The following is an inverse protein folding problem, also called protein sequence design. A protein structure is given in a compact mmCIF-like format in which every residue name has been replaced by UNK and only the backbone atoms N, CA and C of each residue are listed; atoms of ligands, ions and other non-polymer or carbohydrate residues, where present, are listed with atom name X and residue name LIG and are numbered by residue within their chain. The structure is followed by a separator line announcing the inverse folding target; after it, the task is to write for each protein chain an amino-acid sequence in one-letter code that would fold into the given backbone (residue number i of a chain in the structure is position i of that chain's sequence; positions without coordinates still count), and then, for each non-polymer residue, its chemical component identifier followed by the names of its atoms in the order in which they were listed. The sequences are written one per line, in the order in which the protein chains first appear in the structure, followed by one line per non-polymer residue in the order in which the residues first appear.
data_IF_456487946782
#
_entry.id   IF_456487946782
#
_cell.length_a   1.000
_cell.length_b   1.000
_cell.length_c   1.000
_cell.angle_alpha   90.00
_cell.angle_beta   90.00
_cell.angle_gamma   90.00
#
_symmetry.space_group_name_H-M   'P 1'
#
loop_
_entity.id
_entity.type
_entity.pdbx_description
1 polymer ?
#
# COMPACT_ATOMS: atom_id res chain seq x y z
N UNK A 1 -2.74 -16.26 12.98
CA UNK A 1 -1.83 -16.25 12.18
C UNK A 1 -1.53 -15.10 11.21
N UNK A 2 -0.27 -14.98 11.01
CA UNK A 2 0.16 -13.31 10.25
C UNK A 2 0.53 -14.13 8.60
N UNK A 3 0.58 -13.09 7.85
CA UNK A 3 0.79 -13.42 6.49
C UNK A 3 1.41 -12.87 6.32
N UNK A 4 2.34 -13.58 5.08
CA UNK A 4 3.67 -12.68 4.47
C UNK A 4 3.14 -11.48 3.61
N UNK A 5 2.20 -11.65 3.03
CA UNK A 5 1.78 -10.43 1.96
C UNK A 5 0.11 -10.17 2.23
N UNK A 6 0.18 -9.15 2.24
CA UNK A 6 -1.36 -8.17 2.25
C UNK A 6 -1.56 -7.74 0.88
N UNK A 7 -2.46 -8.45 -0.19
CA UNK A 7 -3.13 -7.40 -1.32
C UNK A 7 -4.26 -6.27 -1.04
N UNK A 8 -4.16 -5.23 -0.94
CA UNK A 8 -5.13 -4.19 -0.86
C UNK A 8 -6.01 -3.76 -1.77
N UNK A 9 -6.97 -3.62 -2.26
CA UNK A 9 -7.24 -2.88 -3.71
C UNK A 9 -7.96 -1.67 -3.04
N UNK A 10 -7.91 -0.89 -3.88
CA UNK A 10 -8.08 0.55 -3.01
C UNK A 10 -8.46 1.30 -4.18
N UNK A 11 -9.81 1.97 -4.06
CA UNK A 11 -10.45 3.78 -4.99
C UNK A 11 -10.23 4.70 -4.20
N UNK A 12 -9.83 6.26 -4.70
CA UNK A 12 -10.27 7.29 -4.28
C UNK A 12 -11.60 7.17 -3.27
N UNK A 13 -13.01 6.64 -3.72
CA UNK A 13 -14.15 6.70 -3.01
C UNK A 13 -13.80 6.11 -2.16
N UNK A 14 -12.91 4.61 -1.36
CA UNK A 14 -12.88 3.65 -0.78
C UNK A 14 -12.96 3.59 0.53
N UNK A 15 -12.29 5.79 0.63
CA UNK A 15 -12.17 5.93 2.40
C UNK A 15 -10.74 6.38 2.32
N UNK A 16 -10.30 6.86 4.06
CA UNK A 16 -8.55 6.89 4.07
C UNK A 16 -8.11 5.56 3.55
N UNK A 17 -6.61 6.01 2.82
CA UNK A 17 -6.12 4.87 2.24
C UNK A 17 -4.89 4.83 3.69
N UNK A 18 -4.37 5.97 4.48
CA UNK A 18 -3.80 5.64 5.71
C UNK A 18 -3.94 4.57 6.29
N UNK A 19 -6.03 4.79 6.90
CA UNK A 19 -6.37 4.22 7.84
C UNK A 19 -6.31 2.40 7.29
N UNK A 20 -6.44 2.16 6.18
CA UNK A 20 -6.37 1.21 5.26
C UNK A 20 -5.01 0.36 5.32
N UNK A 21 -4.11 1.42 5.19
CA UNK A 21 -2.70 0.64 5.22
C UNK A 21 -2.17 0.13 6.83
N UNK A 22 -2.55 0.85 7.56
CA UNK A 22 -2.32 0.75 8.78
C UNK A 22 -3.11 -0.81 9.36
N UNK A 23 -4.49 -0.31 8.98
CA UNK A 23 -5.35 -2.02 9.05
C UNK A 23 -4.49 -3.45 8.27
N UNK A 24 -3.86 -3.16 6.63
CA UNK A 24 -3.27 -4.01 6.58
C UNK A 24 -1.93 -4.42 6.78
N UNK A 25 -1.49 -3.47 7.54
CA UNK A 25 0.34 -3.68 8.86
C UNK A 25 -0.20 -4.43 9.78
N UNK A 26 -1.35 -4.50 10.09
CA UNK A 26 -2.16 -5.47 11.39
C UNK A 26 -2.24 -7.32 11.37
N UNK A 27 -2.28 -7.44 9.76
CA UNK A 27 -2.31 -8.47 9.14
C UNK A 27 -0.73 -8.97 8.70
N UNK A 28 -0.17 -8.45 8.94
CA UNK A 28 1.41 -8.67 8.23
C UNK A 28 2.23 -9.50 9.48
N UNK A 29 3.25 -10.39 9.19
CA UNK A 29 4.21 -10.67 9.74
C UNK A 29 5.32 -9.86 9.49
N UNK A 30 6.47 -9.99 10.93
CA UNK A 30 7.65 -8.66 10.51
C UNK A 30 8.44 -8.79 9.40
N UNK A 31 8.14 -7.93 8.63
CA UNK A 31 9.04 -7.86 7.12
C UNK A 31 8.10 -8.35 6.28
N UNK A 32 6.79 -8.41 6.50
CA UNK A 32 5.27 -8.67 5.51
C UNK A 32 5.37 -7.47 4.70
N UNK A 33 4.90 -7.61 3.33
CA UNK A 33 4.22 -6.93 2.35
C UNK A 33 3.43 -6.36 1.95
N UNK A 34 3.14 -5.35 2.10
CA UNK A 34 1.75 -4.95 1.36
C UNK A 34 1.82 -4.71 -0.33
N UNK A 35 1.02 -4.97 -1.08
CA UNK A 35 0.97 -5.09 -2.24
C UNK A 35 -0.77 -4.06 -2.53
N UNK A 36 -0.20 -2.90 -2.82
CA UNK A 36 -1.69 -1.82 -3.09
C UNK A 36 -1.98 -1.92 -4.20
N UNK A 37 -2.83 -2.37 -4.97
CA UNK A 37 -3.51 -2.32 -6.42
C UNK A 37 -4.71 -0.69 -6.28
N UNK A 38 -4.21 -0.15 -7.43
CA UNK A 38 -4.64 0.83 -7.67
C UNK A 38 -5.66 1.22 -9.18
N UNK A 39 -6.19 1.84 -9.65
CA UNK A 39 -6.81 1.51 -10.85
C UNK A 39 -6.12 2.72 -11.51
N UNK A 40 -5.97 1.67 -12.97
CA UNK A 40 -4.68 2.83 -13.93
C UNK A 40 -5.27 4.25 -13.73
N UNK A 41 -4.21 5.68 -14.58
CA UNK A 41 -4.88 7.20 -14.59
C UNK A 41 -5.51 6.87 -15.69
N UNK A 42 -6.86 7.35 -15.60
CA UNK A 42 -8.00 7.75 -16.48
C UNK A 42 -9.06 6.93 -16.28
N UNK A 43 -9.15 6.06 -15.40
CA UNK A 43 -10.08 4.77 -14.79
C UNK A 43 -10.86 5.73 -13.35
N UNK A 44 -12.19 5.01 -13.41
CA UNK A 44 -13.08 5.16 -12.08
C UNK A 44 -12.12 4.97 -10.79
N UNK A 45 -12.16 5.64 -9.65
CA UNK A 45 -11.60 5.37 -8.43
C UNK A 45 -9.83 5.64 -8.56
N UNK A 46 -9.34 6.26 -9.62
CA UNK A 46 -7.67 6.41 -9.45
C UNK A 46 -7.38 7.35 -8.05
N UNK A 47 -6.44 6.84 -8.20
CA UNK A 47 -5.59 7.37 -6.69
C UNK A 47 -4.39 8.17 -7.22
N UNK A 48 -4.04 9.30 -6.70
CA UNK A 48 -2.90 9.86 -7.33
C UNK A 48 -1.69 9.22 -6.75
N UNK A 49 -0.38 9.33 -7.28
CA UNK A 49 0.95 8.72 -6.92
C UNK A 49 1.19 9.49 -5.47
N UNK A 50 1.01 11.06 -5.67
CA UNK A 50 1.01 11.62 -4.06
C UNK A 50 0.55 11.14 -3.03
N UNK A 51 -0.69 10.83 -3.26
CA UNK A 51 -1.83 10.61 -1.99
C UNK A 51 -1.24 9.24 -1.59
N UNK A 52 -0.67 8.37 -2.53
CA UNK A 52 -0.17 6.85 -2.38
C UNK A 52 0.99 6.94 -1.53
N UNK A 53 2.07 8.13 -1.51
CA UNK A 53 3.21 7.92 -1.11
C UNK A 53 2.89 8.77 0.26
N UNK A 54 2.21 9.69 0.36
CA UNK A 54 1.73 10.38 1.67
C UNK A 54 0.91 9.60 2.71
N UNK A 55 0.28 8.54 1.94
CA UNK A 55 -0.27 7.35 3.11
C UNK A 55 0.71 6.15 3.19
N UNK A 56 1.28 5.71 2.63
CA UNK A 56 2.32 4.73 2.61
C UNK A 56 3.21 5.37 4.10
N UNK A 57 3.51 6.99 3.63
CA UNK A 57 4.56 7.34 4.67
C UNK A 57 4.10 7.65 5.99
N UNK A 58 2.85 8.19 6.03
CA UNK A 58 2.28 8.31 6.76
C UNK A 58 1.96 6.41 8.26
N UNK A 59 1.67 6.13 7.26
CA UNK A 59 1.49 4.18 7.81
C UNK A 59 3.08 3.56 8.03
N UNK A 60 3.82 4.31 8.11
CA UNK A 60 5.13 3.99 8.03
C UNK A 60 6.03 2.94 7.10
N UNK A 61 5.34 2.86 6.06
CA UNK A 61 5.93 2.53 4.74
C UNK A 61 6.41 3.23 3.72
N UNK A 62 7.38 2.18 2.80
CA UNK A 62 7.93 2.91 1.75
C UNK A 62 7.63 2.39 0.80
N UNK A 63 6.65 2.60 -0.79
CA UNK A 63 7.00 2.59 -1.81
C UNK A 63 8.05 1.83 -2.33
N UNK A 64 8.64 0.36 -3.07
CA UNK A 64 9.67 0.22 -3.60
C UNK A 64 9.47 0.24 -4.87
N UNK A 65 8.85 -0.16 -5.40
CA UNK A 65 8.17 -0.80 -6.85
C UNK A 65 6.89 -0.58 -7.55
N UNK A 66 6.48 0.10 -8.39
CA UNK A 66 5.35 -0.40 -9.39
C UNK A 66 5.54 -1.44 -9.83
N UNK A 67 4.31 -2.01 -10.67
CA UNK A 67 4.32 -2.89 -11.64
C UNK A 67 2.82 -2.73 -12.46
N UNK A 68 2.46 -3.17 -14.08
CA UNK A 68 1.12 -3.23 -14.05
C UNK A 68 0.62 -4.20 -13.73
N UNK A 69 -0.47 -4.56 -12.69
CA UNK A 69 -1.21 -5.68 -12.43
C UNK A 69 -2.30 -5.84 -13.50
N UNK A 70 -1.93 -6.47 -14.47
CA UNK A 70 -3.06 -7.01 -15.80
C UNK A 70 -3.62 -5.31 -16.12
N UNK A 71 -4.46 -4.99 -17.21
CA UNK A 71 -4.97 -4.16 -18.18
C UNK A 71 -5.63 -2.88 -16.86
N UNK A 72 -6.18 -3.02 -16.01
CA UNK A 72 -7.15 -1.75 -15.31
C UNK A 72 -6.11 -1.00 -14.13
N UNK A 73 -5.23 -2.14 -13.62
CA UNK A 73 -4.27 -1.74 -11.78
C UNK A 73 -3.47 -1.33 -12.25
N UNK A 74 -2.66 -0.69 -11.14
CA UNK A 74 -1.28 -0.73 -10.72
C UNK A 74 -1.08 -1.38 -9.70
N UNK A 75 0.28 -1.63 -9.57
CA UNK A 75 0.43 -2.78 -8.44
C UNK A 75 1.37 -1.67 -7.44
N UNK A 76 1.44 -1.66 -6.47
CA UNK A 76 2.64 -0.42 -5.63
C UNK A 76 2.95 -1.57 -4.46
N UNK A 77 4.21 -1.89 -4.45
CA UNK A 77 4.96 -2.37 -3.34
C UNK A 77 5.16 -1.69 -1.96
N UNK A 78 4.72 -2.01 -1.07
CA UNK A 78 4.79 -0.92 0.16
C UNK A 78 5.57 -2.20 1.27
N UNK A 79 6.80 -1.53 1.90
CA UNK A 79 7.47 -2.31 2.78
C UNK A 79 7.74 -1.25 4.25
N UNK A 80 8.21 -2.26 5.00
CA UNK A 80 8.30 -1.26 6.53
C UNK A 80 9.93 -1.08 6.21
N UNK A 81 9.95 -0.19 6.30
CA UNK A 81 11.81 0.54 6.14
C UNK A 81 13.27 -0.43 7.34
N UNK A 82 13.96 -0.88 6.55
CA UNK A 82 15.23 -1.68 7.56
C UNK A 82 15.25 -0.15 8.36
N UNK A 83 15.32 -0.40 9.53
CA UNK A 83 15.40 0.41 10.89
C UNK A 83 14.16 1.24 11.70
N UNK A 84 13.45 1.52 11.04
CA UNK A 84 11.93 1.87 11.12
C UNK A 84 11.32 1.49 12.56
N UNK A 85 11.50 0.02 13.01
CA UNK A 85 11.51 -0.94 13.89
C UNK A 85 12.90 -0.60 15.01
N UNK A 86 13.59 0.07 14.80
CA UNK A 86 14.33 -0.29 16.07
C UNK A 86 14.78 1.07 16.33
N UNK A 87 13.40 1.66 16.56
CA UNK A 87 13.08 3.02 17.52
C UNK A 87 11.90 3.09 18.05
N UNK A 88 11.04 1.70 18.15
CA UNK A 88 9.71 1.33 18.94
C UNK A 88 9.98 0.87 19.83
#
# INVERSE_FOLDING_TARGET
DVADVVLLWFRDEDGDLTDALVDAIGLLEDGGTVWLMTPKTGRDGYVEPSDINEAAQTAGLAQTKSISAGKDWTGSRLVTPKGAKAKR
#
